data_IF_525708006532
#
_entry.id   IF_525708006532
#
_cell.length_a   1.000
_cell.length_b   1.000
_cell.length_c   1.000
_cell.angle_alpha   90.00
_cell.angle_beta   90.00
_cell.angle_gamma   90.00
#
_symmetry.space_group_name_H-M   'P 1'
#
loop_
_entity.id
_entity.type
_entity.pdbx_description
1 polymer ?
#
# COMPACT_ATOMS: atom_id res chain seq x y z
N UNK A 1 -13.34 -1.37 -26.21
CA UNK A 1 -12.32 -1.92 -26.20
C UNK A 1 -11.68 -3.02 -25.06
N UNK A 2 -11.90 -4.32 -25.53
CA UNK A 2 -11.64 -5.88 -24.20
C UNK A 2 -10.45 -5.36 -24.57
N UNK A 3 -9.75 -5.39 -22.98
CA UNK A 3 -8.37 -5.31 -22.62
C UNK A 3 -8.13 -6.78 -22.60
N UNK A 4 -7.51 -7.56 -23.31
CA UNK A 4 -6.68 -8.94 -23.08
C UNK A 4 -5.44 -8.41 -22.12
N UNK A 5 -5.67 -8.45 -21.12
CA UNK A 5 -4.11 -8.21 -20.22
C UNK A 5 -4.06 -9.40 -19.88
N UNK A 6 -3.03 -10.31 -20.94
CA UNK A 6 -2.46 -11.70 -19.92
C UNK A 6 -2.17 -11.01 -18.89
N UNK A 7 -2.65 -11.73 -17.94
CA UNK A 7 -1.62 -11.25 -16.32
C UNK A 7 -0.61 -11.74 -17.03
N UNK A 8 0.94 -11.11 -15.97
CA UNK A 8 1.86 -11.93 -16.13
C UNK A 8 2.06 -13.17 -15.34
N UNK A 9 2.50 -14.23 -16.03
CA UNK A 9 2.58 -16.04 -15.82
C UNK A 9 3.16 -15.36 -14.04
N UNK A 10 2.36 -16.07 -13.20
CA UNK A 10 2.41 -15.95 -11.94
C UNK A 10 2.41 -16.81 -11.48
N UNK A 11 2.80 -18.00 -11.96
CA UNK A 11 3.36 -19.49 -11.58
C UNK A 11 4.46 -19.20 -11.05
N UNK A 12 4.63 -18.78 -10.14
CA UNK A 12 5.80 -18.95 -9.49
C UNK A 12 5.90 -19.68 -8.02
N UNK A 13 6.81 -20.54 -8.16
CA UNK A 13 6.82 -21.93 -6.60
C UNK A 13 6.89 -21.11 -5.46
N UNK A 14 7.41 -19.62 -5.23
CA UNK A 14 7.11 -18.64 -4.27
C UNK A 14 5.85 -17.59 -4.39
N UNK A 15 4.82 -17.66 -4.63
CA UNK A 15 4.19 -16.44 -5.36
C UNK A 15 2.80 -17.41 -4.89
N UNK A 16 1.75 -17.04 -3.84
CA UNK A 16 0.04 -17.80 -3.76
C UNK A 16 -0.68 -16.71 -4.43
N UNK A 17 -1.62 -17.63 -4.80
CA UNK A 17 -2.72 -16.93 -5.56
C UNK A 17 -3.98 -16.98 -5.05
N UNK A 18 -4.50 -16.43 -4.55
CA UNK A 18 -6.52 -16.42 -3.83
C UNK A 18 -7.09 -15.49 -4.39
N UNK A 19 -8.48 -16.05 -4.63
CA UNK A 19 -9.52 -15.45 -5.03
C UNK A 19 -10.05 -14.52 -4.09
N UNK A 20 -10.24 -14.10 -3.22
CA UNK A 20 -10.65 -13.34 -2.42
C UNK A 20 -9.51 -12.02 -1.23
N UNK A 21 -9.76 -11.04 -1.35
CA UNK A 21 -8.75 -10.33 -0.19
C UNK A 21 -8.99 -11.14 1.27
N UNK A 22 -10.28 -11.91 1.62
CA UNK A 22 -10.87 -12.81 2.89
C UNK A 22 -9.54 -14.04 3.16
N UNK A 23 -9.27 -14.13 2.23
CA UNK A 23 -8.41 -15.40 1.24
C UNK A 23 -7.14 -15.30 1.48
N UNK A 24 -6.61 -13.94 1.22
CA UNK A 24 -5.51 -13.25 1.51
C UNK A 24 -5.56 -12.91 2.66
N UNK A 25 -5.92 -12.48 3.78
CA UNK A 25 -6.10 -12.27 4.96
C UNK A 25 -5.32 -13.74 5.96
N UNK A 26 -6.27 -14.58 5.13
CA UNK A 26 -6.67 -15.85 6.13
C UNK A 26 -5.05 -16.68 5.97
N UNK A 27 -4.68 -16.86 4.54
CA UNK A 27 -4.04 -17.53 4.41
C UNK A 27 -2.43 -16.79 5.39
N UNK A 28 -2.56 -15.22 5.23
CA UNK A 28 -1.16 -14.65 5.70
C UNK A 28 -1.39 -14.96 7.61
N UNK A 29 -2.87 -15.13 8.06
CA UNK A 29 -2.82 -15.16 9.25
C UNK A 29 -2.25 -16.64 10.31
N UNK A 30 -2.21 -17.35 8.99
CA UNK A 30 -2.36 -19.15 9.21
C UNK A 30 -0.46 -19.59 8.93
N UNK A 31 0.30 -18.27 8.85
CA UNK A 31 1.57 -18.95 8.03
C UNK A 31 2.25 -17.90 8.96
N UNK A 32 2.55 -18.81 10.33
CA UNK A 32 3.47 -18.18 11.28
C UNK A 32 5.25 -17.71 11.31
N UNK A 33 5.30 -17.83 9.86
CA UNK A 33 6.64 -17.42 9.62
C UNK A 33 6.30 -15.89 8.75
N UNK A 34 5.09 -15.19 8.73
CA UNK A 34 4.65 -13.69 8.17
C UNK A 34 4.98 -13.28 9.97
N UNK A 35 5.78 -11.91 9.58
CA UNK A 35 5.92 -11.24 10.68
C UNK A 35 4.96 -9.91 10.06
N UNK A 36 5.05 -9.44 9.35
CA UNK A 36 4.20 -8.46 8.65
C UNK A 36 3.80 -8.31 7.26
N UNK A 37 2.44 -8.09 7.14
CA UNK A 37 1.44 -7.69 5.79
C UNK A 37 1.65 -6.47 5.50
N UNK A 38 2.11 -6.17 3.93
CA UNK A 38 2.16 -5.13 3.48
C UNK A 38 0.76 -5.12 2.67
N UNK A 39 -0.01 -4.05 2.26
CA UNK A 39 -0.79 -4.15 0.91
C UNK A 39 -0.08 -3.34 -0.12
N UNK A 40 -0.18 -3.88 -1.24
CA UNK A 40 0.70 -3.40 -2.58
C UNK A 40 -0.70 -2.80 -3.41
N UNK A 41 -1.72 -2.45 -3.20
CA UNK A 41 -2.76 -1.96 -4.16
C UNK A 41 -3.05 -3.17 -4.91
N UNK A 42 -4.04 -3.00 -6.05
CA UNK A 42 -4.73 -1.25 -6.70
C UNK A 42 -5.79 -1.03 -5.93
N UNK A 43 -6.07 -0.07 -6.35
CA UNK A 43 -7.58 0.48 -5.64
C UNK A 43 -8.87 -0.48 -4.98
N UNK A 44 -9.22 -1.02 -5.57
CA UNK A 44 -9.77 -2.23 -4.94
C UNK A 44 -9.38 -3.28 -3.91
N UNK A 45 -8.15 -3.30 -3.81
CA UNK A 45 -7.56 -4.10 -2.80
C UNK A 45 -7.51 -3.00 -1.65
N UNK A 46 -6.87 -1.36 -1.96
CA UNK A 46 -7.35 -0.51 -0.48
C UNK A 46 -8.52 -0.47 -0.19
N UNK A 47 -9.31 -0.47 -0.88
CA UNK A 47 -10.73 -0.26 -0.39
C UNK A 47 -11.28 -1.39 0.25
N UNK A 48 -11.06 -2.51 -0.08
CA UNK A 48 -11.22 -3.82 0.54
C UNK A 48 -10.84 -4.15 2.28
N UNK A 49 -9.44 -3.99 2.14
CA UNK A 49 -8.08 -3.28 3.63
C UNK A 49 -8.78 -2.33 4.26
N UNK A 50 -9.24 -1.02 3.87
CA UNK A 50 -9.97 0.00 4.84
C UNK A 50 -11.36 -0.38 4.88
N UNK A 51 -12.08 -1.38 4.61
CA UNK A 51 -13.58 -1.82 5.12
C UNK A 51 -13.26 -2.53 6.60
N UNK A 52 -11.60 -2.96 7.22
CA UNK A 52 -11.41 -4.11 7.83
C UNK A 52 -10.80 -2.52 9.02
N UNK A 53 -10.76 -3.55 10.02
CA UNK A 53 -10.31 -2.96 11.28
C UNK A 53 -8.71 -3.37 11.83
N UNK A 54 -8.13 -4.41 10.92
CA UNK A 54 -7.25 -4.91 10.49
C UNK A 54 -5.31 -3.67 10.20
N UNK A 55 -5.83 -2.78 8.98
CA UNK A 55 -5.08 -1.83 9.18
C UNK A 55 -4.95 -0.85 10.08
N UNK A 56 -3.14 -1.12 10.62
CA UNK A 56 -3.11 -0.09 11.37
C UNK A 56 -2.03 0.92 10.80
N UNK A 57 -1.43 1.24 10.06
CA UNK A 57 -0.89 1.70 9.24
C UNK A 57 -0.94 2.17 7.93
N UNK A 58 -0.91 3.74 7.61
CA UNK A 58 -0.67 4.06 6.15
C UNK A 58 0.34 4.42 5.68
N UNK A 59 1.70 4.07 4.80
CA UNK A 59 2.32 4.74 4.17
C UNK A 59 2.18 4.76 3.24
N UNK A 60 1.79 6.64 2.94
CA UNK A 60 1.26 7.15 1.71
C UNK A 60 2.23 8.31 1.36
N UNK A 61 3.13 8.15 0.45
CA UNK A 61 3.66 8.89 -0.66
C UNK A 61 2.91 10.24 -1.50
N UNK A 62 2.83 11.37 -0.84
CA UNK A 62 2.30 12.46 -1.52
C UNK A 62 3.22 12.81 -2.71
N UNK A 63 2.84 12.46 -4.34
CA UNK A 63 3.42 13.34 -5.05
C UNK A 63 2.70 14.31 -5.42
N UNK A 64 3.82 15.24 -5.36
CA UNK A 64 3.18 16.60 -5.82
C UNK A 64 3.28 16.81 -7.35
N UNK A 65 1.64 16.99 -8.02
CA UNK A 65 1.74 17.65 -9.55
C UNK A 65 0.17 17.06 -9.81
N UNK A 66 -0.29 16.87 -10.96
CA UNK A 66 -1.20 16.30 -11.98
C UNK A 66 -0.78 15.52 -13.08
N UNK A 67 -1.03 14.68 -12.55
CA UNK A 67 -1.29 12.93 -13.23
C UNK A 67 -2.43 12.40 -14.06
N UNK A 68 -1.73 12.07 -15.48
CA UNK A 68 -2.98 11.53 -16.11
C UNK A 68 -3.38 9.90 -15.52
N UNK A 69 -4.45 9.52 -14.43
CA UNK A 69 -4.01 7.98 -13.88
C UNK A 69 -5.37 7.78 -14.64
N UNK A 70 -5.18 6.38 -15.02
CA UNK A 70 -6.49 5.37 -14.98
C UNK A 70 -7.15 5.08 -13.91
N UNK A 71 -6.25 5.15 -12.84
CA UNK A 71 -7.01 4.04 -11.93
C UNK A 71 -6.74 5.90 -10.20
N UNK A 72 -8.16 5.84 -9.82
CA UNK A 72 -8.06 6.82 -8.83
C UNK A 72 -8.68 6.69 -7.86
N UNK A 73 -8.31 6.94 -6.55
CA UNK A 73 -8.92 6.44 -5.37
C UNK A 73 -9.50 7.61 -5.07
N UNK A 74 -11.00 7.72 -4.73
CA UNK A 74 -11.43 9.14 -4.08
C UNK A 74 -11.89 9.00 -3.21
N UNK A 75 -12.00 7.71 -2.13
CA UNK A 75 -12.77 7.40 -1.46
C UNK A 75 -12.00 7.25 -0.16
N UNK A 76 -10.57 7.94 -0.34
CA UNK A 76 -9.63 7.75 0.75
C UNK A 76 -9.63 8.65 1.88
N UNK A 77 -10.67 7.62 2.96
CA UNK A 77 -10.56 8.70 3.98
C UNK A 77 -9.56 8.23 5.52
N UNK A 78 -9.04 9.25 5.84
CA UNK A 78 -7.66 8.92 6.67
C UNK A 78 -8.58 9.76 8.30
N UNK A 79 -9.23 9.79 8.16
CA UNK A 79 -10.00 10.29 9.64
C UNK A 79 -10.18 9.49 10.48
N UNK A 80 -9.97 8.08 10.70
CA UNK A 80 -9.64 7.22 11.73
C UNK A 80 -8.32 6.79 11.84
N UNK A 81 -7.10 7.93 11.76
CA UNK A 81 -5.84 7.43 11.37
C UNK A 81 -5.36 8.73 12.07
N UNK A 82 -4.17 8.84 12.68
CA UNK A 82 -3.76 9.93 13.58
C UNK A 82 -2.03 9.68 12.19
N UNK A 83 -1.72 11.45 12.22
CA UNK A 83 -1.10 11.43 11.49
C UNK A 83 0.63 11.65 12.15
N UNK A 84 1.82 10.39 12.28
CA UNK A 84 2.97 10.69 12.71
C UNK A 84 3.75 11.61 12.48
N UNK A 85 3.93 12.57 13.12
CA UNK A 85 4.56 14.10 13.43
C UNK A 85 6.51 13.57 12.37
N UNK A 86 6.93 12.28 13.20
CA UNK A 86 8.56 12.02 12.81
C UNK A 86 8.34 10.64 12.05
N UNK A 87 9.52 10.23 11.30
CA UNK A 87 9.11 8.89 10.70
C UNK A 87 10.03 8.16 11.46
N UNK A 88 9.57 7.03 11.75
CA UNK A 88 9.82 5.53 12.70
C UNK A 88 11.36 5.34 12.33
N UNK A 89 12.49 5.28 13.33
CA UNK A 89 13.71 4.80 12.76
C UNK A 89 13.59 3.26 12.13
N UNK A 90 12.65 2.56 12.34
CA UNK A 90 12.64 1.47 11.37
C UNK A 90 12.67 1.74 10.36
N UNK A 91 11.94 2.45 9.62
CA UNK A 91 11.79 3.40 8.21
C UNK A 91 12.93 3.88 7.65
N UNK A 92 13.28 4.62 8.15
CA UNK A 92 14.44 5.91 7.57
C UNK A 92 15.46 5.40 6.60
N UNK A 93 15.67 3.95 6.69
CA UNK A 93 17.07 3.14 5.86
C UNK A 93 16.03 3.37 4.47
N UNK A 94 15.16 3.06 4.50
CA UNK A 94 13.92 2.93 3.27
C UNK A 94 13.60 4.48 2.42
N UNK A 95 13.83 5.41 3.55
CA UNK A 95 13.33 6.53 2.66
C UNK A 95 14.76 7.72 2.22
N UNK A 96 15.89 7.66 3.38
CA UNK A 96 17.46 8.37 3.13
C UNK A 96 17.77 8.17 2.14
N UNK A 97 17.72 7.36 1.15
CA UNK A 97 18.15 6.70 -0.48
C UNK A 97 17.76 8.12 -1.92
N UNK A 98 16.38 8.18 -1.14
CA UNK A 98 16.09 9.16 -2.61
C UNK A 98 17.12 10.55 -2.42
N UNK A 99 17.94 10.40 -3.68
CA UNK A 99 18.65 11.85 -3.83
C UNK A 99 17.33 12.66 -4.24
N UNK A 100 17.12 14.19 -3.65
CA UNK A 100 16.72 15.17 -4.08
C UNK A 100 17.47 15.74 -5.14
N UNK A 101 17.67 15.57 -6.10
CA UNK A 101 17.94 16.46 -7.20
C UNK A 101 16.84 16.85 -8.38
N UNK A 102 17.04 18.51 -8.28
CA UNK A 102 15.65 19.09 -8.99
C UNK A 102 15.18 18.77 -10.25
N UNK A 103 14.74 17.95 -10.89
CA UNK A 103 14.36 17.33 -11.86
C UNK A 103 13.55 16.12 -11.39
N UNK A 104 13.19 15.20 -10.35
CA UNK A 104 12.30 14.41 -10.03
C UNK A 104 10.79 15.18 -9.45
N UNK A 105 9.79 14.80 -9.52
CA UNK A 105 8.88 14.91 -8.92
C UNK A 105 8.53 15.52 -7.42
N UNK A 106 8.72 16.13 -7.10
CA UNK A 106 8.36 16.53 -5.58
C UNK A 106 7.93 15.28 -4.81
N UNK A 107 7.82 14.22 -3.85
CA UNK A 107 7.05 13.83 -3.04
C UNK A 107 7.30 13.99 -1.68
N UNK A 108 6.41 13.75 -0.76
CA UNK A 108 6.69 13.56 1.07
C UNK A 108 6.12 12.58 1.38
N UNK A 109 6.74 11.50 2.32
CA UNK A 109 5.76 10.42 2.98
C UNK A 109 4.85 11.05 4.45
N UNK A 110 3.77 10.54 4.34
CA UNK A 110 2.67 10.69 5.17
C UNK A 110 3.03 9.15 5.84
N UNK A 111 2.95 9.33 7.39
CA UNK A 111 2.63 8.42 7.95
C UNK A 111 1.55 8.40 8.97
N UNK A 112 0.25 7.54 8.65
CA UNK A 112 -0.94 7.44 9.48
C UNK A 112 -0.62 6.48 10.47
N UNK A 113 -1.10 6.34 11.46
CA UNK A 113 -1.72 5.03 12.47
C UNK A 113 -2.90 5.24 12.98
N UNK A 114 -3.93 4.22 13.16
CA UNK A 114 -5.22 3.84 13.68
C UNK A 114 -5.00 4.31 15.07
N UNK A 115 -6.05 4.84 15.75
CA UNK A 115 -5.87 5.08 17.36
C UNK A 115 -6.37 3.66 17.64
N UNK A 116 -5.67 2.97 18.76
CA UNK A 116 -6.23 1.48 18.91
C UNK A 116 -7.48 1.83 19.99
#
# INVERSE_FOLDING_TARGET
ISSNQTLPNTDYSNVIRVNSFNEALKYANEDSNIENVFIGGGVRIYEEAMKTNLVKRLLLTRVKGDFQCTAVWSSLDVSKFKRIETIPDEYQQFFNQSDENDETPLYHLEIYERDI
#
